data_IF_057875146577
#
_entry.id   IF_057875146577
#
_cell.length_a   1.000
_cell.length_b   1.000
_cell.length_c   1.000
_cell.angle_alpha   90.00
_cell.angle_beta   90.00
_cell.angle_gamma   90.00
#
_symmetry.space_group_name_H-M   'P 1'
#
loop_
_entity.id
_entity.type
_entity.pdbx_description
1 polymer ?
#
# COMPACT_ATOMS: atom_id res chain seq x y z
N UNK A 1 -14.11 -18.22 -16.41
CA UNK A 1 -13.78 -17.36 -15.43
C UNK A 1 -14.26 -18.30 -14.42
N UNK A 2 -13.13 -18.28 -13.18
CA UNK A 2 -13.74 -18.30 -11.98
C UNK A 2 -14.18 -17.46 -10.94
N UNK A 3 -15.70 -17.56 -10.82
CA UNK A 3 -16.55 -16.50 -10.05
C UNK A 3 -16.17 -16.13 -8.50
N UNK A 4 -15.83 -17.35 -8.00
CA UNK A 4 -15.30 -17.79 -6.64
C UNK A 4 -14.33 -16.50 -6.29
N UNK A 5 -13.57 -16.57 -6.82
CA UNK A 5 -12.39 -14.98 -6.31
C UNK A 5 -12.80 -13.85 -6.30
N UNK A 6 -13.63 -13.69 -7.23
CA UNK A 6 -14.50 -12.40 -7.03
C UNK A 6 -15.25 -11.84 -5.99
N UNK A 7 -15.33 -12.53 -4.96
CA UNK A 7 -16.06 -12.99 -3.48
C UNK A 7 -15.32 -12.75 -2.98
N UNK A 8 -13.98 -12.50 -3.37
CA UNK A 8 -13.43 -12.40 -1.69
C UNK A 8 -12.93 -10.91 -1.69
N UNK A 9 -13.38 -10.62 -0.48
CA UNK A 9 -12.99 -9.16 -0.09
C UNK A 9 -11.26 -9.27 0.42
N UNK A 10 -10.89 -7.91 -0.24
CA UNK A 10 -9.49 -7.46 0.34
C UNK A 10 -8.79 -8.46 1.72
N UNK A 11 -9.92 -7.81 2.74
CA UNK A 11 -9.57 -8.29 4.03
C UNK A 11 -9.37 -9.99 4.09
N UNK A 12 -10.17 -10.86 3.16
CA UNK A 12 -9.86 -11.98 3.36
C UNK A 12 -9.01 -12.36 2.53
N UNK A 13 -8.29 -12.01 1.73
CA UNK A 13 -7.16 -12.19 1.01
C UNK A 13 -5.69 -11.93 1.86
N UNK A 14 -5.99 -10.58 2.77
CA UNK A 14 -4.88 -10.72 3.87
C UNK A 14 -4.11 -11.27 4.83
N UNK A 15 -3.01 -11.18 5.51
CA UNK A 15 -2.10 -12.24 5.74
C UNK A 15 -3.05 -12.31 7.53
N UNK A 16 -3.46 -13.50 7.88
CA UNK A 16 -4.11 -13.03 9.46
C UNK A 16 -3.06 -13.55 10.35
N UNK A 17 -1.84 -13.66 9.83
CA UNK A 17 -1.11 -14.13 11.01
C UNK A 17 -0.04 -12.67 11.23
N UNK A 18 -0.11 -11.67 10.59
CA UNK A 18 -0.04 -9.80 10.27
C UNK A 18 -1.06 -9.24 10.97
N UNK A 19 -0.98 -8.77 12.38
CA UNK A 19 -2.29 -7.77 12.60
C UNK A 19 -2.63 -6.32 11.93
N UNK A 20 -1.23 -6.09 11.14
CA UNK A 20 -1.68 -5.21 10.17
C UNK A 20 -1.55 -5.57 8.68
N UNK A 21 -1.76 -6.53 8.23
CA UNK A 21 -1.62 -6.62 7.24
C UNK A 21 -2.58 -6.02 6.22
N UNK A 22 -3.96 -5.51 6.35
CA UNK A 22 -4.17 -4.33 6.23
C UNK A 22 -4.37 -3.07 6.57
N UNK A 23 -3.51 -2.57 6.62
CA UNK A 23 -3.68 -1.26 7.38
C UNK A 23 -3.80 -0.16 6.29
N UNK A 24 -4.69 1.17 6.96
CA UNK A 24 -4.15 2.50 6.35
C UNK A 24 -2.66 3.13 6.83
N UNK A 25 -2.51 4.42 6.15
CA UNK A 25 -1.36 4.94 6.32
C UNK A 25 -1.99 5.83 7.96
N UNK A 26 -1.13 6.76 8.52
CA UNK A 26 -1.20 7.60 9.56
C UNK A 26 -2.54 8.62 8.85
N UNK A 27 -2.53 9.66 9.80
CA UNK A 27 -3.36 10.65 9.65
C UNK A 27 -2.48 12.02 9.47
N UNK A 28 -3.07 13.11 8.49
CA UNK A 28 -2.45 13.89 8.02
C UNK A 28 -1.67 14.53 9.18
N UNK A 29 -2.19 14.52 10.06
CA UNK A 29 -1.71 15.28 11.17
C UNK A 29 -0.21 14.78 12.06
N UNK A 30 -0.62 13.21 11.95
CA UNK A 30 0.53 12.59 12.64
C UNK A 30 1.71 12.28 11.79
N UNK A 31 1.80 13.04 10.76
CA UNK A 31 2.67 12.81 9.75
C UNK A 31 2.94 14.11 8.99
N UNK A 32 3.65 15.33 9.30
CA UNK A 32 3.60 16.40 8.53
C UNK A 32 4.73 17.01 8.05
N UNK A 33 4.81 17.72 6.63
CA UNK A 33 5.60 17.94 5.87
C UNK A 33 6.94 18.72 6.80
N UNK A 34 6.72 18.85 7.98
CA UNK A 34 7.82 19.54 8.47
C UNK A 34 8.43 18.41 9.47
N UNK A 35 8.34 17.24 9.23
CA UNK A 35 9.06 16.31 9.67
C UNK A 35 9.84 15.33 8.20
N UNK A 36 9.37 15.96 8.26
CA UNK A 36 10.26 14.91 6.64
C UNK A 36 11.79 15.52 6.38
N UNK A 37 12.47 14.71 6.19
CA UNK A 37 14.01 14.37 6.09
C UNK A 37 14.62 14.14 4.97
N UNK A 38 15.74 14.45 4.54
CA UNK A 38 16.69 13.77 3.66
C UNK A 38 17.11 12.68 3.12
N UNK A 39 17.10 12.46 4.37
CA UNK A 39 17.24 10.54 4.23
C UNK A 39 16.61 9.65 5.90
N UNK A 40 16.75 8.42 5.85
CA UNK A 40 16.30 7.78 6.86
C UNK A 40 15.30 6.88 6.14
N UNK A 41 13.69 7.02 7.01
CA UNK A 41 13.28 5.49 6.52
C UNK A 41 12.06 6.41 5.07
N UNK A 42 12.04 5.49 3.88
CA UNK A 42 11.50 6.06 2.79
C UNK A 42 9.66 6.49 2.78
N UNK A 43 9.41 7.28 2.94
CA UNK A 43 7.81 7.69 2.58
C UNK A 43 7.06 7.28 1.44
N UNK A 44 6.13 6.27 1.18
CA UNK A 44 5.73 6.48 0.06
C UNK A 44 4.26 6.91 0.39
N UNK A 45 4.40 7.58 -1.23
CA UNK A 45 2.79 8.80 -1.31
C UNK A 45 2.25 8.55 -2.71
N UNK A 46 1.41 9.25 -2.35
CA UNK A 46 -0.05 8.70 -3.83
C UNK A 46 1.52 8.76 -4.94
N UNK A 47 2.01 10.10 -5.35
CA UNK A 47 3.09 10.00 -6.46
C UNK A 47 3.58 8.71 -6.27
N UNK A 48 4.43 8.14 -6.01
CA UNK A 48 4.68 6.55 -6.27
C UNK A 48 4.15 5.59 -6.76
N UNK A 49 2.68 5.47 -6.53
CA UNK A 49 2.14 4.17 -7.00
C UNK A 49 1.17 4.73 -8.12
N UNK A 50 1.92 4.11 -8.98
CA UNK A 50 1.49 4.28 -10.26
C UNK A 50 0.31 2.79 -10.42
N UNK A 51 -0.29 2.27 -11.97
CA UNK A 51 -1.00 1.56 -11.97
C UNK A 51 -0.12 0.15 -12.36
N UNK A 52 -0.03 -0.55 -11.44
CA UNK A 52 1.07 -1.78 -11.18
C UNK A 52 2.74 -1.87 -11.84
N UNK A 53 3.09 -0.40 -11.51
CA UNK A 53 4.25 -0.02 -11.20
C UNK A 53 4.82 0.99 -9.97
N UNK A 54 5.56 0.62 -9.40
CA UNK A 54 6.30 2.01 -8.58
C UNK A 54 7.18 3.06 -9.61
N UNK A 55 6.55 4.61 -8.72
CA UNK A 55 7.16 5.44 -9.20
C UNK A 55 7.85 5.57 -8.40
N UNK A 56 9.81 5.97 -8.87
CA UNK A 56 10.38 6.04 -7.93
C UNK A 56 11.48 7.63 -7.78
N UNK A 57 10.86 8.27 -8.80
CA UNK A 57 11.60 9.83 -8.81
C UNK A 57 11.48 10.33 -7.88
N UNK A 58 10.01 10.53 -7.24
CA UNK A 58 9.26 10.95 -5.77
C UNK A 58 10.41 10.56 -4.65
N UNK A 59 10.97 11.36 -3.86
CA UNK A 59 11.99 10.75 -2.94
C UNK A 59 11.64 11.24 -1.68
N UNK A 60 11.35 11.02 -0.75
CA UNK A 60 11.14 11.96 0.62
C UNK A 60 11.25 10.87 1.94
N UNK A 61 11.95 11.36 2.88
CA UNK A 61 11.80 10.24 4.19
C UNK A 61 11.68 10.69 5.59
N UNK A 62 11.39 10.30 6.53
CA UNK A 62 11.60 10.78 7.54
C UNK A 62 12.49 9.95 8.69
N UNK A 63 12.51 10.60 10.19
CA UNK A 63 13.42 10.12 11.14
C UNK A 63 13.10 8.88 11.25
N UNK A 64 14.04 7.53 11.64
CA UNK A 64 13.58 6.53 12.00
C UNK A 64 12.74 6.44 13.40
N UNK A 65 12.84 7.18 14.15
CA UNK A 65 12.14 7.55 15.23
C UNK A 65 10.51 8.20 15.25
N UNK A 66 10.74 8.96 14.40
CA UNK A 66 9.26 8.93 13.56
C UNK A 66 8.64 8.20 12.92
N UNK A 67 8.94 7.02 12.27
CA UNK A 67 8.54 5.86 11.48
C UNK A 67 8.16 4.98 12.50
N UNK A 68 9.23 4.92 13.32
CA UNK A 68 8.55 3.78 15.02
C UNK A 68 7.55 4.20 15.64
N UNK A 69 7.01 5.64 15.76
CA UNK A 69 6.41 6.11 16.26
C UNK A 69 5.05 6.17 15.40
N UNK A 70 4.96 5.52 14.12
CA UNK A 70 3.83 5.03 13.27
C UNK A 70 4.04 3.81 13.05
N UNK A 71 3.98 2.73 13.75
CA UNK A 71 5.05 1.64 13.37
C UNK A 71 4.12 0.73 12.78
N UNK A 72 2.83 0.97 12.89
CA UNK A 72 1.52 0.18 12.25
C UNK A 72 1.61 0.65 10.83
N UNK A 73 2.18 1.72 10.70
CA UNK A 73 2.21 2.29 9.26
C UNK A 73 2.79 2.09 8.24
N UNK A 74 4.09 1.10 8.62
CA UNK A 74 4.81 0.67 8.32
C UNK A 74 4.82 -0.68 7.03
N UNK A 75 5.41 -0.16 5.84
CA UNK A 75 5.70 -1.33 5.05
C UNK A 75 6.71 -1.96 3.90
N UNK A 76 6.53 -3.20 3.86
CA UNK A 76 7.97 -3.44 3.63
C UNK A 76 7.97 -4.16 2.10
N UNK A 77 8.94 -4.50 2.10
CA UNK A 77 9.53 -5.09 0.71
C UNK A 77 8.40 -6.32 -0.35
N UNK A 78 7.96 -5.77 -1.33
CA UNK A 78 7.62 -6.79 -1.88
C UNK A 78 6.02 -7.06 -1.28
N UNK A 79 5.10 -6.39 -0.66
CA UNK A 79 4.41 -6.10 0.13
C UNK A 79 3.47 -5.17 -0.89
N UNK A 80 2.01 -4.68 -1.28
CA UNK A 80 0.91 -4.42 -2.07
C UNK A 80 1.29 -3.12 -1.53
N UNK A 81 0.62 -2.08 -2.07
CA UNK A 81 0.61 -0.74 -1.74
C UNK A 81 -0.98 -0.33 -2.33
N UNK A 82 -1.63 0.25 -2.20
CA UNK A 82 -2.72 0.32 -3.01
C UNK A 82 -2.68 1.89 -2.13
N UNK A 83 -3.66 2.75 -3.49
CA UNK A 83 -3.52 3.99 -3.33
C UNK A 83 -5.48 4.53 -2.87
N UNK A 84 -5.70 5.12 -1.49
CA UNK A 84 -7.03 5.18 -1.28
C UNK A 84 -7.85 6.72 -2.48
N UNK A 85 -6.85 7.36 -2.55
CA UNK A 85 -6.94 8.41 -3.78
C UNK A 85 -6.68 8.75 -4.69
N UNK A 86 -6.89 9.26 -5.56
CA UNK A 86 -5.79 9.64 -6.89
C UNK A 86 -7.31 9.07 -8.11
N UNK A 87 -6.80 9.39 -9.33
CA UNK A 87 -7.67 8.76 -10.37
C UNK A 87 -6.74 8.05 -11.51
N UNK A 88 -6.82 6.67 -11.46
CA UNK A 88 -8.14 5.96 -10.70
C UNK A 88 -7.53 5.98 -9.14
N UNK A 89 -8.47 5.33 -8.76
CA UNK A 89 -8.59 4.95 -7.68
C UNK A 89 -8.37 3.64 -6.87
N UNK A 90 -7.59 3.28 -6.12
CA UNK A 90 -6.93 1.64 -5.83
C UNK A 90 -6.48 1.47 -6.91
N UNK A 91 -5.23 2.13 -7.37
CA UNK A 91 -3.74 1.97 -8.20
C UNK A 91 -3.06 0.73 -7.01
N UNK A 92 -2.81 -0.18 -7.22
CA UNK A 92 -1.70 -0.97 -6.66
C UNK A 92 -0.12 -1.06 -7.43
N UNK A 93 0.69 -1.17 -6.30
CA UNK A 93 2.03 -1.52 -7.10
C UNK A 93 2.61 -2.30 -6.03
N UNK A 94 3.62 -3.13 -6.39
CA UNK A 94 4.68 -3.78 -5.26
C UNK A 94 5.61 -2.70 -4.93
N UNK A 95 6.25 -2.72 -3.45
CA UNK A 95 6.88 -1.93 -3.07
C UNK A 95 8.44 -2.83 -2.91
N UNK A 96 9.54 -2.25 -3.89
CA UNK A 96 10.54 -2.15 -4.55
C UNK A 96 11.27 -2.92 -3.71
N UNK A 97 12.19 -4.28 -3.71
CA UNK A 97 12.87 -5.51 -2.53
C UNK A 97 13.81 -3.76 -2.48
N UNK A 98 14.73 -3.14 -2.96
CA UNK A 98 15.46 -2.01 -2.43
C UNK A 98 15.40 -1.35 -1.13
N UNK A 99 14.37 -0.90 -1.27
CA UNK A 99 13.91 -0.23 -0.39
C UNK A 99 13.82 -0.61 1.19
N UNK A 100 13.32 -1.86 1.28
CA UNK A 100 13.24 -2.54 2.29
C UNK A 100 11.92 -2.47 3.55
N UNK A 101 11.96 -1.44 4.49
CA UNK A 101 11.23 -0.83 4.91
C UNK A 101 10.94 0.44 4.99
N UNK A 102 9.46 1.22 4.68
CA UNK A 102 8.88 2.17 4.09
C UNK A 102 8.29 2.40 5.23
N UNK A 103 7.21 4.13 5.33
CA UNK A 103 6.29 4.35 5.90
C UNK A 103 5.01 5.01 5.19
N UNK A 104 4.24 5.30 5.23
CA UNK A 104 3.24 4.77 4.15
C UNK A 104 2.69 6.48 4.58
N UNK A 105 2.19 7.23 3.66
CA UNK A 105 1.45 8.53 4.23
C UNK A 105 0.51 7.68 3.92
N UNK A 106 -0.90 9.35 4.36
CA UNK A 106 -2.10 8.85 4.58
C UNK A 106 -3.28 8.61 3.95
N UNK A 107 -2.62 8.52 2.48
CA UNK A 107 -3.24 8.44 1.33
C UNK A 107 -3.23 6.84 1.13
N UNK A 108 -2.08 5.72 1.27
CA UNK A 108 -1.66 4.59 1.52
C UNK A 108 -2.51 3.70 1.72
N UNK A 109 -2.96 2.47 1.75
CA UNK A 109 -3.12 1.19 2.15
C UNK A 109 -1.60 -0.08 1.83
N UNK A 110 -1.93 -0.64 3.03
CA UNK A 110 -0.72 -1.85 2.79
C UNK A 110 -1.57 -3.09 3.09
N UNK A 111 -1.50 -4.23 2.22
CA UNK A 111 -1.88 -5.23 1.85
C UNK A 111 -0.51 -6.54 1.65
N UNK A 112 -0.64 -7.16 2.65
CA UNK A 112 0.02 -7.85 2.89
C UNK A 112 -0.76 -9.21 2.69
N UNK A 113 -0.81 -9.90 1.74
CA UNK A 113 -0.98 -11.18 0.68
C UNK A 113 -1.22 -12.36 1.88
N UNK A 114 -1.83 -13.21 2.05
CA UNK A 114 -1.46 -14.38 2.54
C UNK A 114 -0.73 -15.30 1.20
N UNK A 115 -0.03 -15.70 1.46
CA UNK A 115 0.52 -15.96 0.28
C UNK A 115 0.70 -17.59 0.19
N UNK A 116 0.23 -18.38 1.41
CA UNK A 116 -0.25 -19.44 1.46
C UNK A 116 -1.51 -20.04 0.64
N UNK A 117 -1.90 -19.17 0.52
CA UNK A 117 -3.54 -19.65 -0.27
C UNK A 117 -3.91 -18.89 -1.72
N UNK A 118 -3.04 -17.39 -1.41
CA UNK A 118 -3.15 -17.06 -2.94
C UNK A 118 -2.07 -16.19 -3.57
N UNK A 119 -1.56 -16.24 -4.54
CA UNK A 119 -0.96 -15.83 -5.53
C UNK A 119 -0.51 -14.33 -5.54
N UNK A 120 0.68 -13.63 -5.09
CA UNK A 120 0.12 -11.89 -4.61
C UNK A 120 0.47 -11.36 -5.87
N UNK A 121 0.87 -11.64 -7.23
CA UNK A 121 0.83 -11.06 -8.32
C UNK A 121 -0.31 -11.27 -9.19
N UNK A 122 -0.85 -12.14 -8.99
CA UNK A 122 -2.02 -12.14 -9.61
C UNK A 122 -2.95 -11.56 -9.15
N UNK A 123 -3.14 -11.09 -7.41
CA UNK A 123 -3.95 -10.20 -6.59
C UNK A 123 -3.70 -8.87 -7.23
N UNK A 124 -2.46 -8.49 -7.08
CA UNK A 124 -2.10 -7.28 -7.85
C UNK A 124 -2.69 -6.70 -9.10
N UNK A 125 -2.45 -8.15 -10.08
CA UNK A 125 -3.31 -7.73 -11.57
C UNK A 125 -4.54 -7.50 -11.31
N UNK A 126 -5.50 -8.48 -10.49
CA UNK A 126 -6.61 -8.29 -10.42
C UNK A 126 -6.87 -6.98 -9.47
N UNK A 127 -6.02 -6.41 -8.99
CA UNK A 127 -6.08 -5.34 -8.33
C UNK A 127 -6.74 -3.76 -9.22
N UNK A 128 -5.56 -3.82 -10.02
CA UNK A 128 -5.50 -2.90 -11.13
C UNK A 128 -6.35 -3.40 -12.21
N UNK A 129 -7.06 -4.16 -12.38
CA UNK A 129 -8.05 -4.60 -13.27
C UNK A 129 -9.44 -3.65 -13.59
N UNK A 130 -10.35 -3.31 -14.31
CA UNK A 130 -11.01 -1.92 -14.46
C UNK A 130 -12.26 -2.33 -13.64
N UNK A 131 -12.48 -4.13 -13.49
CA UNK A 131 -13.68 -4.58 -12.60
C UNK A 131 -13.59 -4.23 -11.42
N UNK A 132 -12.19 -4.40 -10.64
CA UNK A 132 -12.28 -4.21 -9.03
C UNK A 132 -12.03 -2.50 -8.97
N UNK A 133 -11.55 -1.94 -9.88
CA UNK A 133 -11.73 -0.22 -9.99
C UNK A 133 -13.45 0.31 -9.97
N UNK A 134 -13.98 0.14 -10.74
CA UNK A 134 -15.11 0.26 -10.68
C UNK A 134 -16.10 0.21 -9.42
N UNK A 135 -15.88 -0.68 -8.62
CA UNK A 135 -16.50 -1.71 -7.33
C UNK A 135 -15.54 -0.52 -6.42
N UNK A 136 -14.42 -0.07 -6.50
CA UNK A 136 -13.90 0.66 -5.20
C UNK A 136 -14.11 2.01 -5.78
N UNK A 137 -14.67 2.78 -6.75
CA UNK A 137 -15.50 3.73 -6.60
C UNK A 137 -16.93 3.63 -6.52
N UNK A 138 -17.69 2.97 -6.30
CA UNK A 138 -18.65 2.71 -5.90
C UNK A 138 -18.99 2.86 -4.34
N UNK A 139 -17.71 2.71 -3.58
CA UNK A 139 -17.91 2.22 -1.81
C UNK A 139 -16.96 3.41 -1.53
N UNK A 140 -16.42 4.20 -2.64
CA UNK A 140 -15.19 5.08 -1.94
C UNK A 140 -16.24 6.18 -1.89
#
# INVERSE_FOLDING_TARGET
MNKNWTKFSIKEIADPNDRYSLTGGPFGSDLKSNEYTNKGIRIIQLQNIGDGEFKDNYKIYTSNEKADSLSSCKIYSGEIILSKMGDPVARATLIPKHLKTCLMASDGIRLKVDEKRFDKRFILEKINAPFFRSQAEIVS
#
